data_IF_534162003098
#
_entry.id   IF_534162003098
#
_cell.length_a   1.000
_cell.length_b   1.000
_cell.length_c   1.000
_cell.angle_alpha   90.00
_cell.angle_beta   90.00
_cell.angle_gamma   90.00
#
_symmetry.space_group_name_H-M   'P 1'
#
loop_
_entity.id
_entity.type
_entity.pdbx_description
1 polymer ?
#
# COMPACT_ATOMS: atom_id res chain seq x y z
N UNK A 1 17.94 -1.45 3.99
CA UNK A 1 18.28 -0.18 3.09
C UNK A 1 18.97 0.48 3.51
N UNK A 2 20.11 1.41 3.22
CA UNK A 2 20.81 2.52 2.98
C UNK A 2 20.06 3.86 3.16
N UNK A 3 20.29 5.01 3.58
CA UNK A 3 19.26 5.88 3.31
C UNK A 3 18.99 6.90 1.79
N UNK A 4 19.24 5.90 1.04
CA UNK A 4 18.92 6.64 -0.15
C UNK A 4 18.51 5.53 -1.24
N UNK A 5 18.25 4.65 -0.97
CA UNK A 5 17.18 3.33 -1.99
C UNK A 5 15.97 4.14 -2.15
N UNK A 6 15.62 4.60 -3.12
CA UNK A 6 14.00 4.85 -4.04
C UNK A 6 13.11 4.02 -3.50
N UNK A 7 12.10 4.18 -2.86
CA UNK A 7 11.15 3.08 -2.58
C UNK A 7 10.66 2.47 -4.15
N UNK A 8 10.76 1.01 -3.65
CA UNK A 8 9.92 -0.09 -4.83
C UNK A 8 8.07 0.55 -5.20
N UNK A 9 7.96 1.50 -4.42
CA UNK A 9 6.31 1.97 -4.88
C UNK A 9 6.26 3.37 -4.72
N UNK A 10 7.81 3.99 -5.20
CA UNK A 10 7.74 5.48 -5.52
C UNK A 10 7.67 5.71 -7.03
N UNK A 11 6.68 6.72 -7.04
CA UNK A 11 6.29 6.95 -8.94
C UNK A 11 7.70 6.99 -9.55
N UNK A 12 8.94 7.81 -8.72
CA UNK A 12 10.33 7.87 -9.21
C UNK A 12 10.78 6.77 -9.67
N UNK A 13 10.79 5.23 -9.35
CA UNK A 13 11.16 4.83 -10.13
C UNK A 13 11.03 4.28 -11.63
N UNK A 14 10.20 5.30 -12.35
CA UNK A 14 9.40 5.35 -13.85
C UNK A 14 9.72 4.21 -14.32
N UNK A 15 8.46 3.18 -13.89
CA UNK A 15 7.98 2.28 -14.22
C UNK A 15 7.10 2.19 -15.64
N UNK A 16 6.96 1.15 -16.33
CA UNK A 16 5.74 0.90 -17.41
C UNK A 16 5.36 -0.18 -16.81
N UNK A 17 3.69 0.35 -16.72
CA UNK A 17 3.14 -0.72 -16.48
C UNK A 17 2.66 -1.89 -17.92
N UNK A 18 2.98 -3.16 -17.20
CA UNK A 18 2.00 -4.16 -18.56
C UNK A 18 1.43 -4.59 -17.55
N UNK A 19 -0.09 -4.97 -18.56
CA UNK A 19 -0.92 -5.10 -18.20
C UNK A 19 -1.17 -6.65 -18.65
N UNK A 20 -1.74 -8.00 -18.11
CA UNK A 20 -1.78 -8.76 -18.74
C UNK A 20 -3.53 -9.64 -18.96
N UNK A 21 -3.46 -10.28 -19.98
CA UNK A 21 -4.93 -10.53 -20.30
C UNK A 21 -5.75 -11.27 -19.11
N UNK A 22 -7.03 -10.27 -18.61
CA UNK A 22 -7.87 -11.45 -17.42
C UNK A 22 -9.05 -11.52 -18.05
N UNK A 23 -9.29 -12.81 -18.28
CA UNK A 23 -10.13 -13.71 -17.96
C UNK A 23 -11.39 -14.56 -17.14
N UNK A 24 -11.65 -14.35 -16.57
CA UNK A 24 -12.64 -14.67 -15.66
C UNK A 24 -13.46 -16.57 -15.84
N UNK A 25 -12.25 -17.39 -14.96
CA UNK A 25 -12.71 -18.71 -15.19
C UNK A 25 -12.53 -19.31 -13.88
N UNK A 26 -13.16 -19.55 -13.45
CA UNK A 26 -13.29 -19.68 -11.52
C UNK A 26 -12.98 -21.25 -11.27
N UNK A 27 -11.99 -21.47 -10.98
CA UNK A 27 -11.72 -23.00 -11.05
C UNK A 27 -12.90 -23.57 -9.68
N UNK A 28 -13.40 -24.95 -9.78
CA UNK A 28 -13.93 -25.58 -9.46
C UNK A 28 -13.59 -25.66 -7.60
N UNK A 29 -12.11 -25.85 -7.38
CA UNK A 29 -11.72 -25.68 -5.90
C UNK A 29 -10.23 -24.91 -5.88
N UNK A 30 -10.47 -24.35 -4.55
CA UNK A 30 -9.56 -23.25 -4.24
C UNK A 30 -9.17 -23.84 -3.52
N UNK A 31 -7.15 -23.70 -3.02
CA UNK A 31 -6.95 -24.25 -1.63
C UNK A 31 -6.76 -23.04 -0.88
N UNK A 32 -6.28 -23.27 0.91
CA UNK A 32 -7.11 -22.36 1.77
C UNK A 32 -5.97 -21.24 1.47
N UNK A 33 -4.79 -21.53 1.12
CA UNK A 33 -3.86 -20.26 0.53
C UNK A 33 -4.19 -19.21 -0.37
N UNK A 34 -5.10 -20.15 -2.07
CA UNK A 34 -5.34 -18.80 -2.70
C UNK A 34 -6.74 -18.62 -2.24
N UNK A 35 -7.33 -18.96 -1.29
CA UNK A 35 -8.76 -18.15 -1.02
C UNK A 35 -8.35 -16.99 0.42
N UNK A 36 -7.26 -17.38 1.26
CA UNK A 36 -6.70 -16.17 2.17
C UNK A 36 -5.78 -15.04 1.05
N UNK A 37 -5.62 -15.65 -0.01
CA UNK A 37 -4.81 -14.40 -1.04
C UNK A 37 -5.82 -13.55 -1.45
N UNK A 38 -7.17 -14.45 -1.66
CA UNK A 38 -8.19 -14.01 -2.48
C UNK A 38 -9.03 -12.51 -1.44
N UNK A 39 -8.81 -13.39 -0.19
CA UNK A 39 -9.51 -12.32 1.11
C UNK A 39 -8.95 -11.11 1.20
N UNK A 40 -7.31 -11.83 1.30
CA UNK A 40 -6.59 -10.13 1.61
C UNK A 40 -6.27 -9.27 0.33
N UNK A 41 -6.54 -9.40 -0.95
CA UNK A 41 -6.78 -8.96 -2.05
C UNK A 41 -7.79 -8.19 -2.24
N UNK A 42 -8.92 -8.62 -1.68
CA UNK A 42 -10.23 -7.72 -1.51
C UNK A 42 -10.16 -6.82 -0.46
N UNK A 43 -9.66 -6.89 0.05
CA UNK A 43 -9.30 -5.58 1.33
C UNK A 43 -8.71 -4.50 0.65
N UNK A 44 -7.02 -4.87 0.30
CA UNK A 44 -6.47 -4.28 -0.02
C UNK A 44 -6.21 -3.76 -1.63
N UNK A 45 -7.01 -4.73 -2.30
CA UNK A 45 -6.82 -3.96 -3.86
C UNK A 45 -5.66 -5.16 -4.84
N UNK A 46 -4.49 -3.82 -4.15
CA UNK A 46 -3.60 -4.61 -5.27
C UNK A 46 -2.30 -5.30 -3.79
N UNK A 47 -1.10 -5.89 -4.75
CA UNK A 47 -0.22 -6.63 -3.82
C UNK A 47 0.86 -7.61 -4.97
N UNK A 48 2.38 -6.82 -4.39
CA UNK A 48 2.95 -7.58 -5.25
C UNK A 48 3.82 -8.96 -4.83
N UNK A 49 3.97 -9.78 -5.46
CA UNK A 49 4.78 -10.87 -5.29
C UNK A 49 5.48 -10.96 -3.70
N UNK A 50 6.08 -10.46 -4.01
CA UNK A 50 6.85 -10.13 -2.53
C UNK A 50 6.42 -9.89 -1.13
N UNK A 51 5.22 -8.94 -1.41
CA UNK A 51 4.43 -8.90 -0.10
C UNK A 51 3.63 -10.18 0.44
N UNK A 52 2.89 -10.94 -0.36
CA UNK A 52 2.37 -12.16 -0.40
C UNK A 52 2.97 -13.17 0.00
N UNK A 53 4.52 -13.58 -1.08
CA UNK A 53 4.81 -14.92 -0.79
C UNK A 53 6.66 -14.84 -1.10
N UNK A 54 7.40 -15.52 -0.37
CA UNK A 54 8.61 -15.21 -0.45
C UNK A 54 9.24 -16.88 -1.38
N UNK A 55 8.51 -17.89 -1.53
CA UNK A 55 8.46 -19.39 -2.16
C UNK A 55 8.12 -19.06 -3.51
N UNK A 56 8.81 -19.74 -4.62
CA UNK A 56 8.72 -19.69 -5.89
C UNK A 56 7.70 -20.62 -6.22
N UNK A 57 7.29 -21.58 -4.84
CA UNK A 57 5.90 -22.07 -5.62
C UNK A 57 4.78 -21.54 -5.37
N UNK A 58 4.77 -20.47 -4.36
CA UNK A 58 3.52 -19.87 -4.09
C UNK A 58 3.30 -18.60 -5.47
N UNK A 59 4.56 -18.06 -5.50
CA UNK A 59 5.15 -17.58 -6.99
C UNK A 59 4.11 -18.18 -8.16
N UNK A 60 4.07 -19.70 -8.57
CA UNK A 60 3.99 -20.60 -9.21
C UNK A 60 2.45 -20.32 -9.50
N UNK A 61 1.79 -20.49 -8.03
CA UNK A 61 0.49 -20.46 -7.82
C UNK A 61 0.01 -18.94 -7.99
N UNK A 62 0.32 -17.88 -7.67
CA UNK A 62 -0.28 -16.73 -8.24
C UNK A 62 -0.67 -16.72 -9.83
N UNK A 63 0.41 -17.17 -10.97
CA UNK A 63 0.70 -17.15 -11.95
C UNK A 63 -0.65 -18.01 -12.36
N UNK A 64 -0.82 -18.93 -11.90
CA UNK A 64 -2.09 -20.11 -11.88
C UNK A 64 -3.54 -19.24 -11.96
N UNK A 65 -3.75 -18.53 -10.75
CA UNK A 65 -4.44 -17.99 -9.88
C UNK A 65 -5.14 -16.31 -11.52
N UNK A 66 -4.49 -16.04 -12.03
CA UNK A 66 -4.31 -15.22 -12.85
C UNK A 66 -4.57 -16.02 -14.41
N UNK A 67 -3.96 -16.70 -14.42
CA UNK A 67 -4.39 -17.36 -15.75
C UNK A 67 -6.23 -17.91 -15.83
N UNK A 68 -6.50 -18.62 -14.25
CA UNK A 68 -7.96 -18.69 -13.98
C UNK A 68 -8.40 -17.43 -13.95
N UNK A 69 -8.17 -16.38 -14.17
CA UNK A 69 -9.20 -15.35 -14.00
C UNK A 69 -9.45 -15.18 -12.75
N UNK A 70 -9.04 -15.35 -11.79
CA UNK A 70 -8.88 -15.38 -9.96
C UNK A 70 -8.48 -13.59 -9.98
N UNK A 71 -7.65 -13.25 -10.33
CA UNK A 71 -6.81 -11.80 -9.84
C UNK A 71 -6.51 -11.47 -11.04
N UNK A 72 -6.07 -10.52 -11.57
CA UNK A 72 -5.90 -9.61 -12.84
C UNK A 72 -3.92 -9.76 -12.29
N UNK A 73 -3.24 -9.92 -13.29
CA UNK A 73 -1.91 -9.61 -13.57
C UNK A 73 -1.31 -8.41 -13.58
N UNK A 74 -0.82 -8.14 -13.43
CA UNK A 74 0.21 -6.78 -13.98
C UNK A 74 1.65 -6.88 -13.69
N UNK A 75 2.92 -6.46 -14.40
CA UNK A 75 4.03 -6.14 -14.28
C UNK A 75 4.43 -4.88 -14.24
N UNK A 76 5.10 -3.81 -13.59
CA UNK A 76 5.96 -2.62 -13.37
C UNK A 76 7.28 -3.30 -13.87
N UNK A 77 7.38 -2.27 -15.10
CA UNK A 77 8.74 -2.73 -15.64
C UNK A 77 9.93 -1.37 -15.25
N UNK A 78 10.77 -1.53 -15.29
CA UNK A 78 11.59 -0.45 -14.65
C UNK A 78 12.93 -1.37 -14.56
N UNK A 79 14.25 -0.25 -13.42
CA UNK A 79 15.56 -1.36 -12.95
C UNK A 79 14.97 -2.37 -13.06
N UNK A 80 14.22 -3.02 -11.63
CA UNK A 80 13.48 -3.90 -11.57
C UNK A 80 12.23 -4.57 -11.82
N UNK A 81 12.46 -5.44 -12.73
CA UNK A 81 10.64 -5.73 -12.69
C UNK A 81 9.93 -6.30 -11.28
N UNK A 82 8.38 -5.95 -11.00
CA UNK A 82 7.96 -6.23 -10.16
C UNK A 82 6.47 -6.78 -10.69
N UNK A 83 6.30 -8.33 -10.07
CA UNK A 83 5.17 -8.59 -10.62
C UNK A 83 3.69 -8.43 -9.52
N UNK A 84 2.68 -8.10 -10.00
CA UNK A 84 1.58 -7.89 -9.32
C UNK A 84 0.51 -8.37 -9.16
N UNK A 85 -0.46 -8.51 -8.66
CA UNK A 85 -1.72 -9.34 -8.43
C UNK A 85 -2.50 -7.96 -8.11
N UNK A 86 -4.31 -8.36 -8.61
CA UNK A 86 -5.10 -7.13 -8.16
C UNK A 86 -6.29 -7.87 -7.55
N UNK A 87 -7.16 -7.66 -7.21
CA UNK A 87 -8.48 -7.93 -7.20
C UNK A 87 -9.56 -7.24 -8.24
N UNK A 88 -8.82 -5.96 -8.87
CA UNK A 88 -9.41 -5.16 -9.54
C UNK A 88 -8.65 -4.72 -10.61
N UNK A 89 -9.40 -3.91 -11.55
CA UNK A 89 -8.61 -3.20 -12.31
C UNK A 89 -7.97 -2.10 -12.41
N UNK A 90 -6.98 -2.19 -12.53
CA UNK A 90 -6.01 -0.59 -12.71
C UNK A 90 -5.77 -0.29 -14.19
N UNK A 91 -5.86 0.77 -14.45
CA UNK A 91 -5.73 1.92 -15.52
C UNK A 91 -4.63 2.64 -15.69
N UNK A 92 -4.39 3.42 -14.13
CA UNK A 92 -3.26 4.55 -13.44
C UNK A 92 -1.96 3.56 -12.31
N UNK A 93 -1.37 3.82 -13.10
CA UNK A 93 0.52 3.41 -12.08
C UNK A 93 0.33 4.21 -10.99
N UNK A 94 -0.05 5.31 -10.72
CA UNK A 94 -0.25 6.06 -9.77
C UNK A 94 -1.03 5.68 -8.58
N UNK A 95 -1.77 5.37 -8.82
CA UNK A 95 -2.91 4.64 -8.34
C UNK A 95 -2.73 3.07 -7.73
N UNK A 96 -2.23 2.39 -8.65
CA UNK A 96 -1.49 0.95 -8.27
C UNK A 96 0.05 1.24 -7.32
N UNK A 97 0.40 1.97 -7.57
CA UNK A 97 2.13 2.50 -6.28
C UNK A 97 1.00 3.21 -5.00
N UNK A 98 0.18 3.52 -5.26
CA UNK A 98 -0.53 4.26 -3.79
C UNK A 98 -1.19 2.70 -3.38
N UNK A 99 -1.58 2.08 -4.11
CA UNK A 99 -1.92 0.90 -3.38
C UNK A 99 -1.03 -0.34 -2.77
N UNK A 100 0.11 -0.28 -3.58
CA UNK A 100 0.94 -1.37 -3.12
C UNK A 100 1.53 -0.99 -1.36
N UNK A 101 1.89 0.48 -1.72
CA UNK A 101 2.46 0.85 -0.24
C UNK A 101 1.45 1.22 0.82
N UNK A 102 0.37 1.26 0.81
CA UNK A 102 -0.82 0.90 1.41
C UNK A 102 -1.13 -0.63 1.77
N UNK A 103 -0.74 -1.22 0.70
CA UNK A 103 -0.97 -2.83 1.18
C UNK A 103 0.27 -3.22 2.56
N UNK A 104 1.42 -2.49 1.61
CA UNK A 104 2.65 -2.69 2.85
C UNK A 104 2.12 -2.50 4.17
N UNK A 105 1.31 -0.83 4.69
CA UNK A 105 1.01 -0.81 5.83
C UNK A 105 0.46 -1.84 6.34
N UNK A 106 -0.62 -2.15 5.71
CA UNK A 106 -1.68 -3.46 6.35
C UNK A 106 -1.10 -4.84 6.71
N UNK A 107 0.12 -5.23 5.78
CA UNK A 107 0.78 -5.93 6.29
C UNK A 107 1.47 -6.34 7.34
N UNK A 108 1.98 -4.59 8.05
CA UNK A 108 2.82 -4.47 9.13
C UNK A 108 1.83 -4.16 10.26
N UNK A 109 0.90 -3.77 10.26
CA UNK A 109 -0.41 -3.44 11.32
C UNK A 109 -0.96 -4.26 11.48
N UNK A 110 -1.31 -5.01 10.29
CA UNK A 110 -2.46 -6.09 10.62
C UNK A 110 -3.60 -5.50 10.96
N UNK A 111 -4.58 -4.81 10.44
CA UNK A 111 -5.61 -4.14 10.90
C UNK A 111 -6.74 -5.35 10.99
N UNK A 112 -8.05 -5.11 11.84
CA UNK A 112 -9.03 -5.30 12.33
C UNK A 112 -9.81 -6.05 11.09
N UNK A 113 -10.16 -4.35 10.20
CA UNK A 113 -11.28 -4.01 9.07
C UNK A 113 -10.69 -3.14 8.57
N UNK A 114 -10.77 -3.04 7.04
CA UNK A 114 -10.34 -1.96 6.11
C UNK A 114 -11.50 -1.92 5.35
N UNK A 115 -11.99 -0.41 5.74
CA UNK A 115 -12.93 0.22 5.23
C UNK A 115 -12.76 1.43 3.86
N UNK A 116 -13.33 1.26 2.35
CA UNK A 116 -13.13 2.07 1.41
C UNK A 116 -13.22 3.35 1.98
N UNK A 117 -11.81 4.08 1.18
CA UNK A 117 -11.94 5.37 1.39
C UNK A 117 -12.30 6.86 0.46
N UNK A 118 -11.90 7.65 0.65
CA UNK A 118 -13.00 8.53 0.05
C UNK A 118 -12.10 10.12 -0.82
N UNK A 119 -12.57 10.72 -1.59
CA UNK A 119 -11.71 11.85 -1.90
C UNK A 119 -10.49 11.77 -1.81
N UNK A 120 -9.38 12.45 -1.08
CA UNK A 120 -8.08 12.25 -0.39
C UNK A 120 -8.06 10.93 0.14
N UNK A 121 -8.29 10.53 1.02
CA UNK A 121 -8.53 9.18 1.71
C UNK A 121 -8.13 8.19 0.87
N UNK A 122 -7.48 7.46 1.08
CA UNK A 122 -7.35 5.97 0.42
C UNK A 122 -7.73 5.14 0.75
N UNK A 123 -7.82 4.51 2.31
CA UNK A 123 -8.83 4.13 2.85
C UNK A 123 -9.02 4.20 4.55
N UNK A 124 -9.83 3.44 5.06
CA UNK A 124 -9.80 3.41 6.57
C UNK A 124 -9.39 2.11 7.50
N UNK A 125 -8.78 2.48 8.37
CA UNK A 125 -7.86 1.44 8.57
C UNK A 125 -8.33 1.20 10.04
N UNK A 126 -9.05 -0.15 10.58
CA UNK A 126 -9.53 -0.38 11.99
C UNK A 126 -8.38 -1.00 12.49
N UNK A 127 -7.88 -0.33 13.77
CA UNK A 127 -7.45 -1.32 15.05
C UNK A 127 -8.06 -1.07 16.02
N UNK A 128 -7.36 -0.41 17.07
CA UNK A 128 -8.32 0.01 18.04
C UNK A 128 -9.77 1.29 17.94
N UNK A 129 -9.07 1.93 16.97
CA UNK A 129 -9.82 2.60 16.96
C UNK A 129 -9.55 3.00 14.65
N UNK A 130 -10.30 3.91 14.23
CA UNK A 130 -10.15 3.88 12.80
C UNK A 130 -9.22 4.94 12.63
N UNK A 131 -8.56 4.79 11.56
CA UNK A 131 -7.49 5.50 10.89
C UNK A 131 -7.52 6.08 9.87
N UNK A 132 -8.46 6.88 9.09
CA UNK A 132 -8.27 7.15 7.54
C UNK A 132 -6.86 7.81 7.41
N UNK A 133 -6.40 6.90 6.25
CA UNK A 133 -5.10 6.59 5.38
C UNK A 133 -4.78 7.52 4.41
N UNK A 134 -4.02 8.98 4.41
CA UNK A 134 -3.81 9.16 3.24
C UNK A 134 -2.38 9.03 2.93
N UNK A 135 -1.94 8.75 1.28
CA UNK A 135 -1.08 8.62 0.88
C UNK A 135 -0.53 9.50 0.03
N UNK A 136 0.49 10.38 0.20
CA UNK A 136 1.15 11.52 -0.25
C UNK A 136 2.38 10.81 -1.01
N UNK A 137 3.00 11.18 -1.99
CA UNK A 137 3.53 10.54 -2.95
C UNK A 137 4.26 11.61 -3.94
N UNK A 138 5.34 11.28 -4.40
CA UNK A 138 5.86 12.54 -5.44
C UNK A 138 5.42 13.05 -6.48
N UNK A 139 5.29 14.24 -6.67
CA UNK A 139 4.40 15.31 -7.13
C UNK A 139 3.15 15.53 -6.30
N UNK A 140 3.05 15.11 -5.72
CA UNK A 140 1.86 15.93 -5.13
C UNK A 140 2.07 17.02 -4.11
N UNK A 141 1.14 17.77 -3.88
CA UNK A 141 1.20 19.14 -2.86
C UNK A 141 0.82 18.96 -1.69
N UNK A 142 2.37 18.97 -0.65
CA UNK A 142 2.19 18.69 0.49
C UNK A 142 1.77 20.10 1.48
N UNK A 143 1.50 21.33 0.83
CA UNK A 143 0.70 22.26 0.94
C UNK A 143 -0.67 21.73 1.31
N UNK A 144 -1.20 20.93 0.59
CA UNK A 144 -3.02 20.68 0.98
C UNK A 144 -3.06 19.46 2.15
N UNK A 145 -1.85 19.01 2.58
CA UNK A 145 -2.26 18.27 3.59
C UNK A 145 -2.57 18.47 4.96
N UNK A 146 -1.90 19.48 5.26
CA UNK A 146 -2.69 19.90 6.76
C UNK A 146 -4.05 20.37 6.35
N UNK A 147 -4.82 20.71 4.99
CA UNK A 147 -6.10 21.19 4.72
C UNK A 147 -6.90 20.38 5.08
N UNK A 148 -5.90 19.07 4.51
CA UNK A 148 -7.18 17.60 4.66
C UNK A 148 -7.09 17.32 5.95
N UNK A 149 -5.84 16.78 6.66
CA UNK A 149 -5.61 16.18 8.15
C UNK A 149 -6.15 16.99 9.26
N UNK A 150 -6.28 18.37 8.70
CA UNK A 150 -7.01 19.06 10.10
C UNK A 150 -8.56 19.15 10.37
N UNK A 151 -9.13 18.56 9.51
CA UNK A 151 -10.89 18.14 9.13
C UNK A 151 -10.87 16.70 10.03
N UNK A 152 -10.04 16.20 10.23
CA UNK A 152 -10.11 14.67 10.69
C UNK A 152 -10.03 14.91 12.13
N UNK A 153 -10.35 13.65 12.74
CA UNK A 153 -9.51 13.50 14.26
C UNK A 153 -8.75 12.71 14.82
N UNK A 154 -8.19 12.08 13.91
CA UNK A 154 -6.67 11.55 13.67
C UNK A 154 -6.61 11.27 12.03
N UNK A 155 -5.11 10.46 11.78
CA UNK A 155 -4.92 10.31 10.39
C UNK A 155 -3.61 9.71 10.23
N UNK A 156 -3.55 8.57 9.49
CA UNK A 156 -1.99 7.78 9.52
C UNK A 156 -1.75 8.62 7.86
N UNK A 157 -0.20 8.87 7.88
CA UNK A 157 0.33 9.85 6.56
C UNK A 157 1.53 8.62 5.88
N UNK A 158 1.04 7.95 4.87
CA UNK A 158 2.49 7.37 4.12
C UNK A 158 2.75 8.05 3.59
N UNK A 159 4.36 8.31 3.58
CA UNK A 159 4.63 9.69 2.30
C UNK A 159 6.66 8.84 2.61
N UNK A 160 6.70 9.35 0.97
CA UNK A 160 7.99 8.97 0.69
C UNK A 160 8.88 9.93 1.19
N UNK A 161 8.48 10.79 1.45
CA UNK A 161 9.93 11.98 2.49
C UNK A 161 8.85 12.84 3.51
N UNK A 162 9.73 13.31 4.47
CA UNK A 162 9.10 14.12 5.83
C UNK A 162 8.87 15.66 5.48
N UNK A 163 7.81 16.13 4.98
CA UNK A 163 7.23 17.59 4.67
C UNK A 163 7.21 18.29 5.73
N UNK A 164 8.35 19.59 5.16
CA UNK A 164 7.80 20.71 6.78
C UNK A 164 6.65 21.14 7.03
N UNK A 165 5.72 20.67 5.76
CA UNK A 165 4.60 21.41 5.71
C UNK A 165 3.70 19.92 7.00
N UNK A 166 4.05 19.04 7.08
CA UNK A 166 3.71 18.53 8.13
C UNK A 166 3.62 19.10 9.45
N UNK A 167 4.61 20.26 9.86
CA UNK A 167 4.58 21.11 11.13
C UNK A 167 3.30 21.82 11.46
N UNK A 168 2.16 22.46 10.41
CA UNK A 168 1.14 22.60 10.38
C UNK A 168 0.18 21.58 10.76
N UNK A 169 0.17 20.34 11.05
CA UNK A 169 -0.50 19.21 11.18
C UNK A 169 -1.03 19.63 12.99
N UNK A 170 -2.18 19.78 13.20
CA UNK A 170 -2.62 19.93 14.42
C UNK A 170 -3.21 18.55 15.38
N UNK A 171 -4.13 17.99 13.99
CA UNK A 171 -4.50 16.54 14.56
C UNK A 171 -3.94 15.55 15.10
N UNK A 172 -4.26 14.91 16.05
CA UNK A 172 -3.34 13.44 16.18
C UNK A 172 -3.29 12.87 14.53
N UNK A 173 -1.55 12.71 14.64
CA UNK A 173 -1.24 12.60 13.18
C UNK A 173 0.24 11.31 13.41
N UNK A 174 -0.24 10.46 12.84
CA UNK A 174 1.13 9.48 12.18
C UNK A 174 1.36 9.05 11.21
N UNK A 175 2.76 9.83 10.89
CA UNK A 175 3.36 9.68 9.47
C UNK A 175 4.09 8.36 9.11
N UNK A 176 3.80 7.78 8.50
CA UNK A 176 5.02 6.35 8.06
C UNK A 176 5.47 6.61 6.92
N UNK A 177 7.19 6.47 6.73
CA UNK A 177 7.55 6.26 5.34
C UNK A 177 8.23 5.32 4.97
N UNK A 178 8.13 5.56 3.52
CA UNK A 178 8.47 4.13 2.92
C UNK A 178 9.49 3.64 2.97
N UNK A 179 10.81 4.08 3.26
CA UNK A 179 11.66 3.37 3.93
C UNK A 179 11.27 2.49 5.17
N UNK A 180 11.07 3.26 6.19
CA UNK A 180 10.46 2.59 7.48
C UNK A 180 8.88 1.76 7.49
N UNK A 181 8.37 1.50 6.43
CA UNK A 181 7.13 0.61 5.95
C UNK A 181 8.15 -1.02 5.91
N UNK A 182 9.44 -0.78 4.84
CA UNK A 182 10.35 -1.56 4.23
C UNK A 182 11.41 -2.19 5.42
N UNK A 183 11.60 -1.86 6.47
CA UNK A 183 12.15 -2.69 8.00
C UNK A 183 11.63 -3.60 8.53
N UNK A 184 12.29 -4.13 8.92
CA UNK A 184 11.05 -4.92 10.19
C UNK A 184 10.71 -4.34 11.10
N UNK A 185 10.87 -3.25 11.72
CA UNK A 185 10.06 -2.83 12.72
C UNK A 185 9.43 -1.18 11.82
N UNK A 186 8.10 -1.49 12.23
CA UNK A 186 7.52 -0.19 11.87
C UNK A 186 7.39 1.28 12.64
N UNK A 187 7.96 1.95 11.96
CA UNK A 187 8.84 3.49 12.93
C UNK A 187 7.45 4.58 12.38
N UNK A 188 6.69 4.86 13.26
CA UNK A 188 6.40 6.59 13.36
C UNK A 188 6.49 7.38 13.55
N UNK A 189 6.02 8.56 13.09
CA UNK A 189 6.49 9.88 13.36
C UNK A 189 5.30 10.49 13.53
N UNK A 190 5.57 11.78 14.29
CA UNK A 190 4.92 13.00 14.82
C UNK A 190 5.29 14.12 13.76
N UNK A 191 3.98 15.07 13.38
CA UNK A 191 4.58 16.07 12.65
C UNK A 191 5.66 16.91 12.58
N UNK A 192 6.07 16.95 13.97
CA UNK A 192 7.63 17.64 14.28
C UNK A 192 8.56 16.68 14.10
N UNK A 193 8.50 15.88 13.32
CA UNK A 193 9.40 14.39 13.35
C UNK A 193 9.99 13.72 14.20
N UNK A 194 9.47 13.68 15.59
CA UNK A 194 9.98 13.07 16.49
C UNK A 194 9.29 11.41 16.52
N UNK A 195 9.91 10.60 16.65
CA UNK A 195 9.51 9.44 17.15
C UNK A 195 7.94 9.78 17.39
N UNK A 196 6.81 8.65 17.07
CA UNK A 196 6.33 7.72 17.75
C UNK A 196 6.74 6.94 18.45
N UNK A 197 6.95 6.79 19.76
CA UNK A 197 7.16 6.13 20.76
C UNK A 197 6.28 4.69 21.37
N UNK A 198 5.12 4.90 20.63
CA UNK A 198 3.48 4.32 20.96
C UNK A 198 3.19 3.51 19.94
N UNK A 199 3.72 3.01 19.21
CA UNK A 199 3.67 2.16 17.82
C UNK A 199 2.93 1.02 17.67
N UNK A 200 2.68 0.61 19.11
CA UNK A 200 1.96 -0.70 19.37
C UNK A 200 0.51 -0.71 20.05
N UNK A 201 -0.45 0.68 19.98
CA UNK A 201 -1.70 1.36 20.68
C UNK A 201 -2.67 1.66 19.48
#
# INVERSE_FOLDING_TARGET
MSSGEISPFSPLQNYKLKAYPFSPNPPGHLSDWEKHVLEFLSAVKAATYFQLCDHTRQKKKLNAMSRAGLVHKYQLQGQRNINVVSSVGFDNLDRLLRTLVFTQLVLKLKPKDILPGSNHIHAHIVLNNVFPVLVLRHGDDPGMVPFITNRLERVIILSETFYPEFNKIKTPCRICLDQDLLKDELTFYYPDGRRDAVARS
#
